data_IF_058139544411
#
_entry.id   IF_058139544411
#
_cell.length_a   1.000
_cell.length_b   1.000
_cell.length_c   1.000
_cell.angle_alpha   90.00
_cell.angle_beta   90.00
_cell.angle_gamma   90.00
#
_symmetry.space_group_name_H-M   'P 1'
#
loop_
_entity.id
_entity.type
_entity.pdbx_description
1 polymer ?
#
# COMPACT_ATOMS: atom_id res chain seq x y z
N UNK A 1 24.54 16.67 -8.98
CA UNK A 1 25.82 16.83 -9.53
C UNK A 1 26.31 15.48 -10.75
N UNK A 2 26.96 15.81 -11.81
CA UNK A 2 27.02 14.66 -13.19
C UNK A 2 28.52 14.29 -12.78
N UNK A 3 28.78 12.54 -12.53
CA UNK A 3 29.82 12.42 -12.48
C UNK A 3 30.18 11.82 -13.37
N UNK A 4 31.81 11.71 -14.12
CA UNK A 4 31.76 10.54 -14.92
C UNK A 4 32.10 9.35 -14.80
N UNK A 5 32.29 8.89 -15.80
CA UNK A 5 32.51 6.84 -15.28
C UNK A 5 34.00 6.72 -14.78
N UNK A 6 34.98 7.71 -15.17
CA UNK A 6 35.88 7.08 -14.60
C UNK A 6 36.49 7.71 -13.34
N UNK A 7 35.84 8.34 -12.62
CA UNK A 7 35.17 8.83 -11.21
C UNK A 7 34.38 7.81 -10.68
N UNK A 8 33.04 7.18 -11.30
CA UNK A 8 32.66 6.06 -10.41
C UNK A 8 33.94 4.93 -10.67
N UNK A 9 34.32 4.31 -11.69
CA UNK A 9 35.46 3.60 -11.68
C UNK A 9 36.71 3.06 -10.80
N UNK A 10 36.99 4.82 -10.31
CA UNK A 10 37.88 4.77 -9.35
C UNK A 10 37.24 4.36 -8.06
N UNK A 11 36.26 4.77 -7.67
CA UNK A 11 35.90 4.35 -6.39
C UNK A 11 34.85 3.32 -6.52
N UNK A 12 33.93 2.50 -7.24
CA UNK A 12 33.71 1.13 -7.11
C UNK A 12 33.67 0.03 -8.14
N UNK A 13 35.43 0.24 -8.34
CA UNK A 13 35.80 -0.65 -9.64
C UNK A 13 34.96 -2.09 -9.89
N UNK A 14 34.82 -2.72 -10.61
CA UNK A 14 34.30 -3.68 -11.01
C UNK A 14 33.27 -4.54 -10.50
N UNK A 15 32.28 -3.73 -10.00
CA UNK A 15 31.23 -3.84 -9.30
C UNK A 15 29.52 -3.58 -10.04
N UNK A 16 28.64 -4.44 -10.46
CA UNK A 16 27.76 -4.58 -10.56
C UNK A 16 26.25 -3.50 -9.60
N UNK A 17 26.91 -3.05 -8.71
CA UNK A 17 26.27 -2.79 -7.34
C UNK A 17 27.00 -1.31 -7.43
N UNK A 18 25.73 -0.53 -6.81
CA UNK A 18 26.28 1.03 -6.69
C UNK A 18 25.86 0.92 -4.67
N UNK A 19 27.35 0.61 -4.08
CA UNK A 19 27.65 0.50 -2.63
C UNK A 19 26.54 1.72 -2.13
N UNK A 20 27.28 3.27 -2.12
CA UNK A 20 26.89 4.48 -1.52
C UNK A 20 27.88 5.49 -2.32
N UNK A 21 27.24 6.68 -1.96
CA UNK A 21 27.67 7.54 -2.58
C UNK A 21 28.46 8.28 -1.07
N UNK A 22 30.38 8.26 -1.99
CA UNK A 22 31.68 8.40 -0.79
C UNK A 22 31.52 9.86 0.05
N UNK A 23 32.18 8.98 1.19
CA UNK A 23 31.86 10.19 1.90
C UNK A 23 32.53 11.35 1.93
N UNK A 24 33.93 11.90 0.99
CA UNK A 24 33.92 12.82 0.35
C UNK A 24 33.57 13.94 -0.20
N UNK A 25 32.46 13.27 -0.70
CA UNK A 25 31.37 14.11 -1.61
C UNK A 25 30.03 14.42 -0.35
N UNK A 26 29.72 13.83 0.73
CA UNK A 26 29.09 14.11 1.69
C UNK A 26 27.77 13.76 1.33
N UNK A 27 26.96 14.91 1.73
CA UNK A 27 25.36 14.42 0.96
C UNK A 27 25.22 16.00 -0.18
N UNK A 28 25.10 15.32 -0.84
CA UNK A 28 24.45 15.49 -2.44
C UNK A 28 23.03 16.16 -2.91
N UNK A 29 22.70 17.08 -3.51
CA UNK A 29 21.45 17.48 -3.73
C UNK A 29 20.86 16.69 -5.29
N UNK A 30 21.92 16.00 -5.84
CA UNK A 30 21.26 15.62 -6.96
C UNK A 30 22.34 14.52 -7.68
N UNK A 31 21.87 13.15 -7.90
CA UNK A 31 22.34 12.00 -8.02
C UNK A 31 22.33 11.28 -9.67
N UNK A 32 22.98 11.20 -10.35
CA UNK A 32 23.02 10.36 -11.81
C UNK A 32 24.02 8.89 -11.12
N UNK A 33 23.49 7.94 -10.80
CA UNK A 33 23.80 6.80 -10.98
C UNK A 33 24.17 6.14 -12.29
N UNK A 34 25.64 5.30 -13.18
CA UNK A 34 26.15 5.54 -14.64
C UNK A 34 25.03 3.69 -14.24
N UNK A 35 24.92 4.05 -15.80
CA UNK A 35 23.79 2.47 -16.47
C UNK A 35 24.99 1.48 -16.14
N UNK A 36 26.26 0.83 -16.13
CA UNK A 36 26.80 -0.33 -15.90
C UNK A 36 26.24 -1.29 -14.82
N UNK A 37 25.69 -0.35 -13.50
CA UNK A 37 24.86 -0.45 -12.20
C UNK A 37 23.20 -1.63 -11.94
N UNK A 38 23.44 -2.84 -11.94
CA UNK A 38 22.48 -3.43 -12.05
C UNK A 38 21.53 -3.62 -10.86
N UNK A 39 22.20 -3.23 -9.74
CA UNK A 39 21.73 -3.13 -7.93
C UNK A 39 22.45 -1.62 -7.65
N UNK A 40 21.22 -1.04 -6.52
CA UNK A 40 21.44 0.00 -5.65
C UNK A 40 21.42 -1.10 -4.60
N UNK A 41 22.72 -0.73 -3.72
CA UNK A 41 22.80 -1.64 -2.23
C UNK A 41 22.21 -0.96 -0.99
N UNK A 42 21.91 -2.26 0.04
CA UNK A 42 20.92 -1.65 1.00
C UNK A 42 21.77 -0.03 1.38
N UNK A 43 20.68 0.80 1.57
CA UNK A 43 21.09 1.97 2.94
C UNK A 43 21.85 2.96 1.54
N UNK A 44 21.88 2.49 0.47
CA UNK A 44 22.90 3.27 -0.42
C UNK A 44 23.18 4.94 0.09
N UNK A 45 22.17 5.41 0.16
CA UNK A 45 21.58 6.78 -0.09
C UNK A 45 20.92 7.34 1.42
N UNK A 46 20.87 6.15 2.26
CA UNK A 46 20.36 6.50 3.46
C UNK A 46 20.27 7.74 3.98
N UNK A 47 19.48 8.52 4.11
CA UNK A 47 19.34 9.63 5.61
C UNK A 47 19.95 11.01 4.55
N UNK A 48 20.11 10.56 3.29
CA UNK A 48 20.36 12.41 2.46
C UNK A 48 19.12 12.75 2.48
N UNK A 49 19.35 13.46 3.55
CA UNK A 49 18.37 14.83 3.59
C UNK A 49 18.60 15.89 2.42
N UNK A 50 19.93 15.46 1.62
CA UNK A 50 19.31 16.89 0.79
C UNK A 50 19.17 16.28 -0.20
N UNK A 51 19.33 15.04 -0.83
CA UNK A 51 19.54 14.50 -2.04
C UNK A 51 17.35 14.94 -3.02
N UNK A 52 17.31 15.70 -3.88
CA UNK A 52 16.02 15.90 -4.14
C UNK A 52 16.00 14.92 -5.36
N UNK A 53 17.30 14.91 -6.18
CA UNK A 53 17.14 14.12 -7.60
C UNK A 53 17.62 13.37 -7.75
N UNK A 54 17.37 11.44 -8.47
CA UNK A 54 18.01 10.76 -8.76
C UNK A 54 17.71 10.23 -9.90
N UNK A 55 18.89 10.23 -10.77
CA UNK A 55 18.57 9.45 -12.36
C UNK A 55 18.94 7.87 -12.39
N UNK A 56 18.33 7.12 -11.82
CA UNK A 56 18.68 5.58 -11.99
C UNK A 56 19.36 4.89 -13.41
N UNK A 57 20.09 3.85 -13.03
CA UNK A 57 20.21 3.61 -14.66
C UNK A 57 19.39 2.69 -15.19
N UNK A 58 19.61 2.54 -16.22
CA UNK A 58 18.64 2.00 -17.13
C UNK A 58 19.01 0.60 -17.51
N UNK A 59 19.28 -0.13 -16.46
CA UNK A 59 20.01 -1.60 -16.45
C UNK A 59 19.37 -1.86 -14.96
N UNK A 60 19.45 -1.19 -13.95
CA UNK A 60 18.89 -1.14 -12.71
C UNK A 60 17.97 -2.18 -12.36
N UNK A 61 18.21 -3.41 -12.08
CA UNK A 61 17.68 -4.20 -11.93
C UNK A 61 16.55 -4.60 -10.21
N UNK A 62 17.30 -4.06 -9.44
CA UNK A 62 17.22 -4.26 -7.65
C UNK A 62 17.44 -2.79 -7.25
N UNK A 63 16.35 -2.12 -6.10
CA UNK A 63 16.52 -0.96 -5.24
C UNK A 63 16.83 -1.75 -3.77
N UNK A 64 17.65 -1.65 -3.57
CA UNK A 64 18.44 -2.29 -2.13
C UNK A 64 17.13 -2.03 -0.76
N UNK A 65 17.31 -2.50 0.06
CA UNK A 65 16.20 -2.30 1.34
C UNK A 65 17.04 -1.00 1.68
N UNK A 66 15.88 0.13 2.11
CA UNK A 66 16.50 1.45 2.93
C UNK A 66 17.27 2.07 1.88
N UNK A 67 17.07 1.86 0.48
CA UNK A 67 18.20 2.24 -0.50
C UNK A 67 18.06 3.71 -0.57
N UNK A 68 16.72 4.66 -0.43
CA UNK A 68 16.57 6.22 -0.63
C UNK A 68 15.73 6.26 1.05
N UNK A 69 15.80 5.86 1.59
CA UNK A 69 15.14 5.85 2.74
C UNK A 69 15.41 7.21 3.69
N UNK A 70 14.24 7.83 3.70
CA UNK A 70 14.72 9.47 5.02
C UNK A 70 15.65 10.03 3.75
N UNK A 71 15.72 10.33 2.42
CA UNK A 71 15.59 11.47 1.50
C UNK A 71 15.28 12.15 1.82
N UNK A 72 15.58 13.47 0.69
CA UNK A 72 14.37 14.14 0.19
C UNK A 72 13.78 14.83 -1.42
N UNK A 73 13.60 13.71 -1.81
CA UNK A 73 13.23 13.14 -3.53
C UNK A 73 12.21 13.82 -3.73
N UNK A 74 12.21 14.94 -4.34
CA UNK A 74 11.12 15.74 -4.98
C UNK A 74 10.38 15.31 -6.13
N UNK A 75 8.90 15.03 -5.76
CA UNK A 75 8.06 14.65 -6.87
C UNK A 75 7.76 13.52 -7.07
N UNK A 76 8.82 12.62 -7.66
CA UNK A 76 8.93 11.25 -8.28
C UNK A 76 10.43 10.68 -8.36
N UNK A 77 10.26 9.78 -8.57
CA UNK A 77 11.58 9.17 -9.12
C UNK A 77 11.15 7.94 -10.26
N UNK A 78 11.37 8.38 -12.03
CA UNK A 78 11.44 7.75 -13.16
C UNK A 78 12.28 6.12 -12.92
N UNK A 79 11.17 5.61 -12.71
CA UNK A 79 11.83 3.69 -12.65
C UNK A 79 11.73 3.10 -13.93
N UNK A 80 13.09 2.98 -14.04
CA UNK A 80 13.28 2.31 -15.73
C UNK A 80 12.53 0.85 -15.61
N UNK A 81 12.63 0.31 -17.13
CA UNK A 81 11.52 -0.94 -16.87
C UNK A 81 12.32 -1.92 -17.17
N UNK A 82 13.23 -1.83 -16.67
CA UNK A 82 14.06 -2.99 -16.11
C UNK A 82 14.11 -3.24 -14.64
N UNK A 83 13.72 -2.51 -13.76
CA UNK A 83 13.86 -2.85 -12.69
C UNK A 83 12.52 -3.88 -12.01
N UNK A 84 12.96 -5.06 -11.20
CA UNK A 84 11.78 -6.53 -10.76
C UNK A 84 11.33 -6.49 -9.61
N UNK A 85 12.37 -5.33 -8.57
CA UNK A 85 11.99 -5.36 -7.19
C UNK A 85 12.62 -4.48 -6.40
N UNK A 86 11.52 -3.79 -5.36
CA UNK A 86 12.01 -2.70 -4.58
C UNK A 86 11.62 -3.31 -3.31
N UNK A 87 13.13 -3.42 -2.70
CA UNK A 87 13.38 -4.25 -1.21
C UNK A 87 12.50 -3.12 -0.21
N UNK A 88 12.39 -3.40 1.07
CA UNK A 88 12.34 -2.89 2.20
C UNK A 88 12.52 -1.95 2.47
N UNK A 89 11.59 -0.88 2.68
CA UNK A 89 11.75 0.30 3.00
C UNK A 89 12.39 1.14 2.04
N UNK A 90 12.78 0.92 0.83
CA UNK A 90 13.74 1.21 -0.37
C UNK A 90 13.29 2.80 0.12
N UNK A 91 12.19 3.45 -0.32
CA UNK A 91 11.86 4.91 -0.32
C UNK A 91 10.75 5.65 0.60
N UNK A 92 11.34 4.31 1.86
CA UNK A 92 10.45 4.82 3.60
C UNK A 92 10.96 6.23 3.75
N UNK A 93 9.80 7.25 3.99
CA UNK A 93 10.19 8.58 4.48
C UNK A 93 10.47 9.50 3.84
N UNK A 94 10.01 9.21 2.56
CA UNK A 94 10.38 10.30 1.76
C UNK A 94 9.18 11.34 1.74
N UNK A 95 9.75 12.68 2.58
CA UNK A 95 8.62 13.78 2.67
C UNK A 95 8.07 14.93 1.38
N UNK A 96 8.85 14.39 0.12
CA UNK A 96 9.15 15.75 -0.86
C UNK A 96 8.72 14.09 -2.15
N UNK A 97 8.01 13.50 -1.90
CA UNK A 97 7.93 12.31 -2.99
C UNK A 97 6.08 12.62 -3.24
N UNK A 98 5.64 12.53 -4.26
CA UNK A 98 4.24 13.23 -4.97
C UNK A 98 3.86 12.51 -5.36
N UNK A 99 4.42 11.50 -6.50
CA UNK A 99 3.78 10.42 -7.04
C UNK A 99 4.98 9.27 -7.77
N UNK A 100 4.41 8.21 -7.76
CA UNK A 100 5.19 7.13 -8.38
C UNK A 100 4.67 6.48 -9.74
N UNK A 101 5.15 6.05 -10.38
CA UNK A 101 4.74 4.81 -11.21
C UNK A 101 5.38 3.86 -11.61
N UNK A 102 4.70 2.74 -11.05
CA UNK A 102 5.09 1.19 -11.54
C UNK A 102 5.34 0.22 -12.20
N UNK A 103 6.57 0.38 -13.27
CA UNK A 103 6.33 -0.43 -14.31
C UNK A 103 6.04 -1.97 -14.22
N UNK A 104 5.86 -2.32 -15.62
CA UNK A 104 5.22 -3.73 -16.18
C UNK A 104 5.85 -4.59 -15.40
N UNK A 105 7.29 -4.31 -15.09
CA UNK A 105 8.62 -5.16 -15.12
C UNK A 105 8.97 -5.48 -13.61
N UNK A 106 8.16 -4.22 -12.61
CA UNK A 106 8.17 -4.72 -10.97
C UNK A 106 7.58 -5.75 -10.66
N UNK A 107 8.18 -6.75 -10.17
CA UNK A 107 6.86 -7.78 -9.83
C UNK A 107 6.79 -8.25 -8.40
N UNK A 108 8.36 -7.30 -7.39
CA UNK A 108 8.01 -7.05 -5.97
C UNK A 108 8.26 -5.80 -5.51
N UNK A 109 7.57 -5.73 -4.73
CA UNK A 109 7.34 -4.47 -3.84
C UNK A 109 7.41 -4.79 -2.33
N UNK A 110 8.41 -4.85 -1.97
CA UNK A 110 8.56 -5.25 -0.18
C UNK A 110 8.01 -4.33 0.80
N UNK A 111 7.38 -4.97 1.96
CA UNK A 111 6.96 -4.47 3.42
C UNK A 111 7.15 -3.03 3.05
N UNK A 112 6.93 -1.97 3.27
CA UNK A 112 6.89 -0.27 3.92
C UNK A 112 7.65 0.33 2.78
N UNK A 113 8.35 -0.42 1.48
CA UNK A 113 8.71 0.76 0.59
C UNK A 113 8.77 1.80 0.29
N UNK A 114 7.32 2.27 0.49
CA UNK A 114 6.64 3.58 0.93
C UNK A 114 6.38 4.30 1.78
N UNK A 115 6.58 3.76 2.99
CA UNK A 115 6.08 4.18 4.45
C UNK A 115 6.73 5.27 4.88
N UNK A 116 5.68 6.36 5.38
CA UNK A 116 5.88 7.50 5.69
C UNK A 116 6.20 8.13 4.87
N UNK A 117 5.35 8.53 3.40
CA UNK A 117 6.26 9.17 2.09
C UNK A 117 4.50 10.39 2.33
N UNK A 118 4.61 11.19 3.27
CA UNK A 118 3.38 11.67 3.91
C UNK A 118 2.76 12.91 2.47
N UNK A 119 3.93 13.05 1.34
CA UNK A 119 3.09 13.94 0.50
C UNK A 119 3.00 13.00 -0.81
N UNK A 120 3.09 11.73 -0.77
CA UNK A 120 2.81 10.49 -2.01
C UNK A 120 1.06 11.03 -1.82
N UNK A 121 0.97 11.38 -3.47
CA UNK A 121 -0.32 11.40 -3.71
C UNK A 121 -1.46 10.82 -4.84
N UNK A 122 -0.60 10.25 -5.47
CA UNK A 122 -0.90 9.36 -6.52
C UNK A 122 0.59 8.08 -6.61
N UNK A 123 -0.31 6.73 -7.34
CA UNK A 123 0.53 5.78 -7.29
C UNK A 123 -0.27 5.20 -8.59
N UNK A 124 0.13 5.07 -9.91
CA UNK A 124 0.30 4.48 -11.34
C UNK A 124 0.60 3.28 -11.36
N UNK A 125 -0.12 1.86 -11.69
CA UNK A 125 0.70 0.77 -11.82
C UNK A 125 0.81 0.93 -13.79
N UNK A 126 1.42 0.26 -14.39
CA UNK A 126 1.15 -0.03 -15.69
C UNK A 126 0.17 -1.25 -15.71
N UNK A 127 -0.74 -1.06 -16.73
CA UNK A 127 -2.02 -2.26 -16.97
C UNK A 127 -1.27 -3.72 -16.79
N UNK A 128 -0.23 -4.15 -17.62
CA UNK A 128 0.02 -5.46 -17.02
C UNK A 128 1.26 -6.04 -16.13
N UNK A 129 0.70 -5.21 -14.94
CA UNK A 129 1.80 -5.36 -14.00
C UNK A 129 1.66 -6.64 -13.33
N UNK A 130 2.12 -7.62 -12.93
CA UNK A 130 2.88 -8.73 -12.55
C UNK A 130 2.58 -8.67 -10.71
N UNK A 131 2.20 -7.92 -9.98
CA UNK A 131 2.52 -7.51 -8.48
C UNK A 131 1.57 -8.64 -8.54
N UNK A 132 1.47 -9.31 -7.06
CA UNK A 132 0.44 -10.81 -6.40
C UNK A 132 -0.47 -9.75 -4.95
N UNK A 133 0.36 -8.91 -4.43
CA UNK A 133 0.39 -8.34 -3.42
C UNK A 133 0.66 -7.15 -2.89
N UNK A 134 -0.24 -6.19 -2.51
CA UNK A 134 -0.02 -5.42 -1.27
C UNK A 134 0.78 -5.38 0.03
N UNK A 135 2.09 -5.69 0.01
CA UNK A 135 2.62 -5.42 1.39
C UNK A 135 2.53 -4.91 2.43
N UNK A 136 3.20 -5.72 3.74
CA UNK A 136 2.44 -4.98 5.11
C UNK A 136 3.52 -3.77 4.97
N UNK A 137 2.58 -2.65 5.41
CA UNK A 137 2.81 -1.18 5.77
C UNK A 137 3.22 -0.29 4.96
N UNK A 138 2.86 -1.26 3.36
CA UNK A 138 3.76 -0.76 2.38
C UNK A 138 3.14 1.11 2.10
N UNK A 139 2.42 1.10 1.69
CA UNK A 139 1.69 2.96 2.02
C UNK A 139 1.74 3.41 3.51
N UNK A 140 1.69 2.84 4.49
CA UNK A 140 1.69 3.10 5.93
C UNK A 140 1.69 5.22 6.15
N UNK A 141 0.87 5.55 6.73
CA UNK A 141 1.30 6.79 7.18
C UNK A 141 1.62 7.42 5.60
N UNK A 142 0.73 7.34 4.17
CA UNK A 142 1.09 8.49 3.16
C UNK A 142 -0.38 9.25 3.23
N UNK A 143 -0.15 10.11 4.20
CA UNK A 143 -1.32 10.69 4.64
C UNK A 143 -1.74 11.69 3.62
N UNK A 144 -1.22 12.47 2.24
CA UNK A 144 -1.52 12.89 1.21
C UNK A 144 -2.11 11.88 0.28
N UNK A 145 -1.94 10.54 0.48
CA UNK A 145 -2.22 9.46 -0.66
C UNK A 145 -3.29 9.76 -1.05
N UNK A 146 -4.08 10.29 -2.83
CA UNK A 146 -5.51 10.33 -3.01
C UNK A 146 -6.19 9.59 -3.71
N UNK A 147 -5.17 8.88 -4.58
CA UNK A 147 -5.54 8.00 -5.33
C UNK A 147 -4.81 6.82 -6.00
N UNK A 148 -5.35 5.48 -5.84
CA UNK A 148 -4.59 4.39 -6.05
C UNK A 148 -5.72 3.68 -6.87
N UNK A 149 -4.82 3.56 -8.16
CA UNK A 149 -5.44 2.04 -9.38
C UNK A 149 -4.58 1.08 -9.16
N UNK A 150 -5.57 -0.33 -8.08
CA UNK A 150 -4.28 -1.23 -8.55
C UNK A 150 -5.25 -2.21 -9.63
N UNK A 151 -3.59 -2.54 -10.04
CA UNK A 151 -3.88 -3.53 -11.30
C UNK A 151 -4.85 -4.71 -10.77
N UNK A 152 -4.83 -5.30 -12.13
CA UNK A 152 -5.46 -6.70 -11.82
C UNK A 152 -4.43 -7.49 -11.89
N UNK A 153 -5.04 -8.64 -10.91
CA UNK A 153 -4.31 -9.64 -10.46
C UNK A 153 -3.50 -9.62 -8.83
N UNK A 154 -3.94 -8.43 -8.51
CA UNK A 154 -3.94 -8.56 -6.47
C UNK A 154 -4.15 -9.58 -5.90
N UNK A 155 -4.09 -10.49 -5.42
CA UNK A 155 -4.46 -11.26 -4.15
C UNK A 155 -4.80 -10.53 -3.01
N UNK A 156 -3.74 -10.37 -2.77
CA UNK A 156 -3.26 -9.79 -1.00
C UNK A 156 -3.35 -8.41 -0.79
N UNK A 157 -4.15 -7.46 -0.39
CA UNK A 157 -3.44 -6.19 0.65
C UNK A 157 -3.29 -6.68 1.77
N UNK A 158 -1.94 -6.86 2.20
CA UNK A 158 -1.78 -7.13 3.48
C UNK A 158 -1.74 -6.08 4.55
N UNK A 159 -1.23 -6.78 5.41
CA UNK A 159 -1.53 -5.86 7.27
C UNK A 159 -0.74 -4.12 7.03
N UNK A 160 -1.69 -3.27 7.22
CA UNK A 160 -1.73 -2.18 7.41
C UNK A 160 -0.78 -1.42 6.26
N UNK A 161 -1.07 -2.02 5.55
CA UNK A 161 -1.12 -1.74 3.63
C UNK A 161 -0.80 -0.03 3.33
N UNK A 162 -2.49 0.24 3.81
CA UNK A 162 -2.41 1.57 3.32
C UNK A 162 -3.08 2.46 4.28
N UNK A 163 -2.51 1.91 5.88
CA UNK A 163 -2.90 2.52 7.39
C UNK A 163 -2.79 4.07 7.25
N UNK A 164 -3.83 4.72 7.72
CA UNK A 164 -3.66 5.75 8.34
C UNK A 164 -3.21 6.93 6.62
N UNK A 165 -3.74 6.15 5.25
CA UNK A 165 -3.62 7.21 4.24
C UNK A 165 -5.42 7.37 4.08
N UNK A 166 -5.16 8.84 4.76
CA UNK A 166 -6.44 10.12 5.63
C UNK A 166 -7.02 10.66 4.33
N UNK A 167 -6.86 10.39 2.92
CA UNK A 167 -6.85 11.07 2.03
C UNK A 167 -7.49 10.36 1.24
N UNK A 168 -7.48 9.05 0.87
CA UNK A 168 -7.59 8.12 0.26
C UNK A 168 -8.77 8.22 -0.65
N UNK A 169 -9.21 8.52 -1.42
CA UNK A 169 -10.86 8.35 -2.05
C UNK A 169 -11.07 7.76 -2.71
N UNK A 170 -10.29 7.85 -4.41
CA UNK A 170 -10.05 7.46 -5.36
C UNK A 170 -9.26 5.69 -5.57
N UNK A 171 -10.27 5.32 -4.97
CA UNK A 171 -9.68 4.12 -4.46
C UNK A 171 -10.68 2.91 -5.12
N UNK A 172 -9.78 2.01 -6.58
CA UNK A 172 -10.77 0.80 -6.81
C UNK A 172 -10.36 -0.76 -6.48
N UNK A 173 -11.07 -1.52 -5.37
CA UNK A 173 -10.40 -2.60 -5.29
C UNK A 173 -10.72 -3.70 -6.22
N UNK A 174 -9.79 -4.41 -6.82
CA UNK A 174 -9.75 -5.24 -8.02
C UNK A 174 -10.62 -6.54 -7.85
N UNK A 175 -11.26 -6.74 -8.46
CA UNK A 175 -12.12 -8.10 -8.38
C UNK A 175 -11.37 -9.75 -7.84
N UNK A 176 -10.00 -9.39 -8.36
CA UNK A 176 -9.09 -10.37 -7.96
C UNK A 176 -8.32 -10.29 -6.31
N UNK A 177 -9.38 -9.46 -5.56
CA UNK A 177 -8.53 -9.63 -4.53
C UNK A 177 -9.17 -10.69 -3.39
N UNK A 178 -8.69 -11.42 -2.97
CA UNK A 178 -9.52 -13.13 -1.88
C UNK A 178 -9.08 -12.11 -0.78
N UNK A 179 -8.71 -11.25 -0.09
CA UNK A 179 -8.17 -11.11 1.46
C UNK A 179 -7.22 -9.87 1.35
N UNK A 180 -8.29 -9.21 2.61
CA UNK A 180 -7.91 -7.71 3.28
C UNK A 180 -7.24 -8.33 4.59
N UNK A 181 -5.79 -7.76 5.02
CA UNK A 181 -5.23 -8.04 6.06
C UNK A 181 -5.70 -6.97 7.77
N UNK A 182 -5.10 -6.97 8.21
CA UNK A 182 -5.29 -6.40 9.92
C UNK A 182 -5.48 -4.93 9.57
N UNK A 183 -6.34 -4.36 9.87
CA UNK A 183 -5.84 -2.44 9.66
C UNK A 183 -5.67 -2.31 8.21
N UNK A 184 -5.75 -2.68 6.91
CA UNK A 184 -5.38 -2.26 6.34
C UNK A 184 -5.30 -1.06 5.35
N UNK A 185 -6.74 -0.82 5.77
CA UNK A 185 -7.31 0.59 5.65
C UNK A 185 -7.53 1.21 6.66
N UNK A 186 -7.06 1.29 7.60
CA UNK A 186 -7.38 2.20 8.86
C UNK A 186 -7.62 3.33 8.90
N UNK A 187 -8.44 4.44 8.98
CA UNK A 187 -8.67 5.70 8.77
C UNK A 187 -8.37 5.97 7.67
N UNK A 188 -8.84 5.69 6.61
CA UNK A 188 -8.67 6.14 5.25
C UNK A 188 -9.96 6.29 4.89
N UNK A 189 -10.50 7.27 3.88
CA UNK A 189 -11.27 7.89 2.97
C UNK A 189 -12.24 6.82 1.98
N UNK A 190 -11.61 6.24 1.76
CA UNK A 190 -12.28 4.93 0.63
C UNK A 190 -13.52 4.64 0.86
N UNK A 191 -14.49 4.66 0.23
CA UNK A 191 -15.61 4.33 -0.14
C UNK A 191 -16.12 3.32 -1.03
N UNK A 192 -16.48 2.45 -0.20
CA UNK A 192 -17.56 1.06 -1.41
C UNK A 192 -19.00 0.99 -0.97
N UNK A 193 -19.34 0.27 -2.25
CA UNK A 193 -20.81 0.54 -1.75
C UNK A 193 -21.18 -1.28 -2.17
N UNK A 194 -20.31 -2.22 -2.39
CA UNK A 194 -20.00 -3.32 -2.57
C UNK A 194 -18.85 -3.81 -3.00
N UNK A 195 -18.41 -4.77 -1.86
CA UNK A 195 -17.10 -5.35 -2.00
C UNK A 195 -17.25 -6.76 -2.94
N UNK A 196 -16.30 -6.77 -3.72
CA UNK A 196 -15.75 -7.87 -4.89
C UNK A 196 -16.15 -9.40 -4.68
N UNK A 197 -16.43 -9.64 -5.75
CA UNK A 197 -16.56 -11.38 -5.24
C UNK A 197 -15.46 -12.19 -5.65
N UNK A 198 -15.56 -13.02 -4.42
CA UNK A 198 -14.15 -13.79 -4.44
C UNK A 198 -13.66 -13.42 -3.35
N UNK A 199 -13.15 -11.91 -2.97
CA UNK A 199 -12.80 -11.79 -1.79
C UNK A 199 -13.56 -12.74 -0.73
N UNK A 200 -12.67 -13.23 -0.05
CA UNK A 200 -12.74 -14.32 0.93
C UNK A 200 -12.96 -13.93 2.80
N UNK A 201 -11.82 -12.92 2.75
CA UNK A 201 -11.07 -12.88 4.37
C UNK A 201 -10.73 -11.26 4.33
N UNK A 202 -11.97 -10.58 5.43
CA UNK A 202 -11.77 -9.23 6.09
C UNK A 202 -11.07 -9.37 7.52
N UNK A 203 -9.40 -8.63 7.26
CA UNK A 203 -8.94 -8.79 8.89
C UNK A 203 -9.10 -7.75 9.48
N UNK A 204 -8.35 -7.91 10.94
CA UNK A 204 -9.62 -7.53 12.13
C UNK A 204 -9.08 -5.66 11.64
N UNK A 205 -10.08 -4.88 11.97
CA UNK A 205 -9.99 -3.42 11.95
C UNK A 205 -9.50 -3.22 10.85
N UNK A 206 -9.87 -4.13 9.67
CA UNK A 206 -9.58 -3.32 8.07
C UNK A 206 -10.01 -2.34 7.75
N UNK A 207 -11.21 -2.39 8.12
CA UNK A 207 -11.67 -0.83 7.46
C UNK A 207 -12.15 0.52 8.86
N UNK A 208 -11.29 -0.37 9.62
CA UNK A 208 -11.64 0.44 10.82
C UNK A 208 -11.44 2.23 11.10
N UNK A 209 -12.14 3.06 11.60
CA UNK A 209 -12.97 4.50 11.72
C UNK A 209 -12.66 5.11 9.51
N UNK A 210 -12.94 4.47 8.77
CA UNK A 210 -13.18 4.63 7.57
C UNK A 210 -14.98 5.21 7.16
N UNK A 211 -14.34 7.04 7.45
CA UNK A 211 -15.48 7.46 7.53
C UNK A 211 -16.19 7.89 6.26
N UNK A 212 -16.33 7.59 5.18
CA UNK A 212 -16.44 7.83 4.18
C UNK A 212 -17.64 6.46 4.13
N UNK A 213 -17.53 5.49 4.45
CA UNK A 213 -18.12 4.57 4.16
C UNK A 213 -20.10 4.32 4.51
N UNK A 214 -20.68 4.57 3.88
CA UNK A 214 -22.31 4.58 4.44
C UNK A 214 -22.93 3.47 4.37
N UNK A 215 -23.17 2.80 3.38
CA UNK A 215 -23.72 1.16 3.10
C UNK A 215 -22.53 0.37 1.92
N UNK A 216 -22.23 -1.08 2.48
CA UNK A 216 -21.69 -1.89 2.52
C UNK A 216 -22.05 -2.82 2.18
N UNK A 217 -22.33 -3.96 0.86
CA UNK A 217 -22.98 -5.15 0.74
C UNK A 217 -21.52 -5.84 0.69
N UNK A 218 -21.72 -7.03 1.91
CA UNK A 218 -20.61 -8.02 1.08
C UNK A 218 -21.09 -9.56 0.46
N UNK A 219 -20.12 -9.52 -0.74
CA UNK A 219 -20.39 -10.66 -1.43
C UNK A 219 -20.25 -11.70 -1.05
N UNK A 220 -21.16 -13.24 -1.26
CA UNK A 220 -21.36 -14.33 -1.17
C UNK A 220 -20.33 -14.79 -0.64
N UNK A 221 -18.69 -14.98 -1.30
CA UNK A 221 -17.52 -15.34 -1.07
C UNK A 221 -16.70 -15.02 0.12
N UNK A 222 -17.34 -14.13 1.09
CA UNK A 222 -16.76 -13.45 2.40
C UNK A 222 -17.00 -14.81 3.46
N UNK A 223 -15.66 -15.67 3.88
CA UNK A 223 -15.82 -16.29 4.71
C UNK A 223 -15.63 -16.10 6.25
N UNK A 224 -15.13 -14.83 6.10
CA UNK A 224 -14.35 -14.46 7.63
C UNK A 224 -14.39 -12.83 7.68
N UNK A 225 -15.33 -12.66 8.25
CA UNK A 225 -15.12 -11.00 8.74
C UNK A 225 -14.82 -10.78 10.39
N UNK A 226 -13.26 -10.35 10.65
CA UNK A 226 -12.66 -10.49 11.96
C UNK A 226 -13.44 -8.92 12.76
N UNK A 227 -12.64 -9.19 14.24
CA UNK A 227 -13.46 -8.16 15.03
C UNK A 227 -12.76 -7.28 14.60
N UNK A 228 -13.91 -6.28 14.83
CA UNK A 228 -13.45 -4.35 14.66
C UNK A 228 -13.57 -3.85 13.52
N UNK A 229 -13.44 -4.93 12.17
CA UNK A 229 -13.47 -4.86 10.88
C UNK A 229 -14.31 -3.56 10.31
N UNK A 230 -14.73 -3.23 10.66
CA UNK A 230 -16.09 -1.75 10.23
C UNK A 230 -16.05 -1.18 11.78
N UNK A 231 -15.76 -1.23 12.76
CA UNK A 231 -16.05 -0.10 13.76
C UNK A 231 -15.29 1.11 13.67
N UNK A 232 -16.59 1.68 14.26
CA UNK A 232 -15.57 3.56 14.31
C UNK A 232 -16.05 4.10 13.17
N UNK A 233 -16.56 3.45 12.08
CA UNK A 233 -17.28 4.04 11.02
C UNK A 233 -18.02 4.92 11.11
N UNK A 234 -18.12 6.14 11.66
CA UNK A 234 -19.20 6.85 12.20
C UNK A 234 -20.57 7.39 10.76
N UNK A 235 -20.10 6.97 9.99
CA UNK A 235 -21.32 7.29 8.55
C UNK A 235 -21.25 5.85 7.81
N UNK A 236 -21.54 4.95 8.64
CA UNK A 236 -21.81 3.41 8.12
C UNK A 236 -23.76 3.38 8.32
N UNK A 237 -24.61 3.23 7.83
CA UNK A 237 -25.79 2.85 8.18
C UNK A 237 -25.77 2.03 7.88
N UNK A 238 -25.95 1.42 7.14
CA UNK A 238 -25.89 -0.31 6.88
C UNK A 238 -24.78 -1.28 6.42
N UNK A 239 -24.57 -2.35 6.82
CA UNK A 239 -23.62 -3.57 6.25
C UNK A 239 -24.28 -4.64 6.25
N UNK A 240 -24.53 -4.75 4.70
CA UNK A 240 -25.47 -6.04 4.10
C UNK A 240 -24.97 -7.36 4.03
N UNK A 241 -25.45 -8.41 4.69
CA UNK A 241 -24.98 -9.73 4.20
C UNK A 241 -25.85 -10.37 3.97
N UNK A 242 -25.63 -10.97 2.70
CA UNK A 242 -26.39 -12.02 1.92
C UNK A 242 -26.10 -13.40 2.20
N UNK A 243 -25.33 -13.96 3.25
CA UNK A 243 -25.14 -14.78 3.82
C UNK A 243 -24.52 -15.03 4.87
N UNK A 244 -24.61 -16.13 5.62
CA UNK A 244 -23.66 -16.63 6.73
C UNK A 244 -22.12 -16.98 6.42
N UNK A 245 -21.55 -15.73 6.67
CA UNK A 245 -19.75 -16.08 6.73
C UNK A 245 -19.70 -17.14 7.62
N UNK A 246 -18.75 -18.17 7.82
CA UNK A 246 -18.03 -19.12 8.71
C UNK A 246 -17.90 -18.72 9.89
N UNK A 247 -17.14 -16.98 9.92
CA UNK A 247 -16.62 -16.88 11.02
C UNK A 247 -17.10 -15.21 11.36
N UNK A 248 -17.33 -14.61 12.53
CA UNK A 248 -17.89 -13.20 12.75
C UNK A 248 -16.99 -12.92 14.23
N UNK A 249 -16.03 -12.46 13.68
CA UNK A 249 -15.53 -11.73 15.22
C UNK A 249 -16.24 -10.52 15.93
N UNK A 250 -15.81 -10.08 17.06
CA UNK A 250 -16.42 -9.06 17.89
C UNK A 250 -16.60 -8.06 17.07
N UNK A 251 -17.73 -7.15 17.57
CA UNK A 251 -17.87 -5.41 17.43
C UNK A 251 -17.91 -5.38 16.10
N UNK A 252 -18.13 -6.69 15.06
CA UNK A 252 -17.50 -6.60 13.23
C UNK A 252 -17.94 -4.78 12.58
N UNK A 253 -19.34 -3.61 13.38
CA UNK A 253 -19.50 -2.53 13.53
C UNK A 253 -19.94 -1.72 14.34
N UNK A 254 -20.04 -0.37 14.63
CA UNK A 254 -21.12 0.24 15.16
C UNK A 254 -22.47 -0.18 15.36
N UNK A 255 -22.83 -0.03 17.21
CA UNK A 255 -24.04 -0.12 17.41
C UNK A 255 -25.46 0.87 17.04
N UNK A 256 -24.72 1.60 16.10
CA UNK A 256 -25.32 2.47 15.32
C UNK A 256 -25.68 1.70 14.08
N UNK A 257 -24.58 1.63 13.15
CA UNK A 257 -25.40 0.63 12.11
C UNK A 257 -25.91 -0.28 12.08
N UNK A 258 -26.95 -0.30 11.08
CA UNK A 258 -28.19 -1.75 10.78
C UNK A 258 -27.65 -2.26 10.24
N UNK A 259 -27.38 -3.95 10.64
CA UNK A 259 -26.88 -5.37 9.86
C UNK A 259 -28.57 -5.66 9.13
N UNK A 260 -28.01 -5.97 8.56
CA UNK A 260 -29.27 -6.31 7.06
C UNK A 260 -28.72 -7.85 6.62
N UNK A 261 -29.74 -8.87 7.52
CA UNK A 261 -29.27 -10.11 7.02
C UNK A 261 -30.88 -11.16 6.83
N UNK A 262 -30.64 -11.83 6.57
CA UNK A 262 -31.83 -12.81 6.70
C UNK A 262 -32.58 -13.62 8.02
N UNK A 263 -33.90 -13.37 8.37
CA UNK A 263 -34.31 -13.63 9.61
C UNK A 263 -33.76 -15.33 10.10
N UNK A 264 -33.24 -15.06 11.30
CA UNK A 264 -32.63 -16.67 12.05
C UNK A 264 -31.75 -17.06 11.39
N UNK A 265 -31.00 -16.15 10.74
CA UNK A 265 -29.58 -16.33 9.90
C UNK A 265 -28.66 -16.62 11.38
N UNK A 266 -27.44 -17.20 11.04
CA UNK A 266 -26.11 -16.77 11.69
C UNK A 266 -26.01 -15.35 11.83
N UNK A 267 -25.83 -14.68 11.20
CA UNK A 267 -26.04 -12.63 11.22
C UNK A 267 -27.12 -12.33 12.17
N UNK A 268 -27.60 -13.26 12.14
CA UNK A 268 -29.34 -12.76 12.94
C UNK A 268 -28.94 -12.72 14.27
N UNK A 269 -28.49 -14.08 14.81
CA UNK A 269 -28.01 -14.44 16.00
C UNK A 269 -27.13 -13.70 16.42
N UNK A 270 -26.03 -13.10 15.51
CA UNK A 270 -25.12 -12.20 16.14
C UNK A 270 -25.27 -11.14 16.61
N UNK A 271 -26.06 -10.54 15.54
CA UNK A 271 -26.75 -9.13 15.93
C UNK A 271 -27.69 -9.42 17.53
N UNK A 272 -28.30 -10.38 17.51
CA UNK A 272 -29.23 -10.66 19.13
C UNK A 272 -27.74 -10.37 20.36
N UNK A 273 -26.76 -11.68 20.00
CA UNK A 273 -25.68 -11.92 20.78
C UNK A 273 -24.74 -10.60 21.69
N UNK A 274 -25.11 -9.70 20.01
CA UNK A 274 -24.00 -8.36 20.02
C UNK A 274 -24.78 -6.94 21.00
N UNK A 275 -26.16 -7.16 20.72
CA UNK A 275 -27.38 -5.98 20.81
C UNK A 275 -27.66 -5.33 19.83
N UNK A 276 -26.69 -5.28 18.64
CA UNK A 276 -26.96 -4.26 17.27
C UNK A 276 -28.15 -4.31 17.01
N UNK A 277 -28.57 -3.40 16.30
CA UNK A 277 -29.24 -3.54 15.56
C UNK A 277 -29.76 -4.08 14.04
N UNK A 278 -30.59 -5.00 13.91
CA UNK A 278 -30.73 -5.84 12.43
C UNK A 278 -32.16 -5.41 12.09
N UNK A 279 -32.05 -5.58 10.28
CA UNK A 279 -33.21 -5.59 9.47
C UNK A 279 -33.38 -6.64 9.05
N UNK A 280 -34.29 -7.04 8.44
CA UNK A 280 -34.31 -8.57 7.44
C UNK A 280 -34.05 -7.98 5.91
N UNK A 281 -34.29 -8.69 5.09
CA UNK A 281 -34.12 -8.99 3.49
C UNK A 281 -34.65 -10.45 3.41
#
# INVERSE_FOLDING_TARGET
MLFDEKTWDSIQKGQNTFKTIPKSLGRVHELEIPDRFYYIADGACKGNYKLEYVKLPESLKVIGKSAFENCKIRRGIDLPSTVNVIKESAFAGNQRFVSIKIPYSVKNIEKKAFYNCRHLREIEYALDSGLKSIEEETFESCLSLKKVILPEGIKLIKDRAFYKCKELEDFILPDSVVGIGKEAFYNSKIKFETLPEGLEVIGESAFFKCMELKKVTLPKSVKKVEKWAFHGCGRLKELIFTHDPLYMGEWIANKDCTIVCKEGSKVDKYCQKHQLKSRYI
#
